data_IF_525549823288
#
_entry.id   IF_525549823288
#
_cell.length_a   1.000
_cell.length_b   1.000
_cell.length_c   1.000
_cell.angle_alpha   90.00
_cell.angle_beta   90.00
_cell.angle_gamma   90.00
#
_symmetry.space_group_name_H-M   'P 1'
#
loop_
_entity.id
_entity.type
_entity.pdbx_description
1 polymer ?
#
# COMPACT_ATOMS: atom_id res chain seq x y z
N UNK A 1 4.31 -9.76 14.18
CA UNK A 1 3.65 -8.79 13.52
C UNK A 1 3.02 -9.14 12.37
N UNK A 2 2.72 -8.37 11.81
CA UNK A 2 1.81 -8.96 10.11
C UNK A 2 2.59 -8.15 8.88
N UNK A 3 2.50 -9.18 7.78
CA UNK A 3 3.21 -8.91 6.13
C UNK A 3 1.99 -8.37 5.16
N UNK A 4 2.18 -7.52 5.04
CA UNK A 4 1.26 -6.95 3.34
C UNK A 4 2.47 -6.56 2.20
N UNK A 5 2.13 -7.33 1.50
CA UNK A 5 2.26 -7.30 0.10
C UNK A 5 2.39 -5.70 -0.93
N UNK A 6 3.75 -5.19 -1.69
CA UNK A 6 3.01 -3.82 -2.07
C UNK A 6 1.63 -4.02 -3.55
N UNK A 7 1.85 -5.62 -3.97
CA UNK A 7 0.44 -6.23 -4.50
C UNK A 7 -0.92 -6.35 -3.88
N UNK A 8 -0.76 -6.77 -2.39
CA UNK A 8 -1.89 -6.70 -1.64
C UNK A 8 -2.49 -5.40 -1.30
N UNK A 9 -1.32 -4.49 -1.68
CA UNK A 9 -1.72 -2.40 -1.29
C UNK A 9 -1.61 -1.59 -2.94
N UNK A 10 -1.97 -2.90 -3.50
CA UNK A 10 -2.41 -2.03 -5.24
C UNK A 10 -0.89 -1.78 -6.18
N UNK A 11 0.46 -2.24 -5.26
CA UNK A 11 0.99 -1.53 -6.45
C UNK A 11 1.90 -3.21 -7.24
N UNK A 12 3.17 -2.82 -7.91
CA UNK A 12 3.33 -3.56 -9.12
C UNK A 12 3.78 -5.08 -8.41
N UNK A 13 4.47 -4.95 -7.40
CA UNK A 13 5.73 -5.79 -6.71
C UNK A 13 5.89 -6.60 -5.73
N UNK A 14 6.16 -7.58 -5.33
CA UNK A 14 5.70 -8.25 -4.25
C UNK A 14 6.98 -7.94 -3.14
N UNK A 15 7.00 -6.59 -3.09
CA UNK A 15 8.06 -6.27 -2.01
C UNK A 15 7.17 -6.79 -0.51
N UNK A 16 7.72 -6.88 0.19
CA UNK A 16 7.00 -7.58 1.72
C UNK A 16 7.05 -5.95 2.90
N UNK A 17 6.06 -5.46 2.92
CA UNK A 17 5.89 -4.53 4.00
C UNK A 17 5.16 -5.22 5.43
N UNK A 18 6.13 -5.18 6.22
CA UNK A 18 5.88 -5.69 8.10
C UNK A 18 5.21 -4.50 8.73
N UNK A 19 3.99 -4.62 9.67
CA UNK A 19 4.08 -3.60 10.23
C UNK A 19 3.03 -4.12 11.85
N UNK A 20 3.25 -3.65 12.44
CA UNK A 20 2.28 -3.66 13.75
C UNK A 20 0.59 -3.52 13.44
N UNK A 21 -0.08 -2.45 12.42
CA UNK A 21 -0.82 -2.76 11.78
C UNK A 21 -0.95 -2.04 10.54
N UNK A 22 -2.27 -2.10 10.05
CA UNK A 22 -2.49 -1.87 8.88
C UNK A 22 -1.83 -0.45 8.10
N UNK A 23 -1.79 0.69 9.54
CA UNK A 23 -1.36 2.05 8.58
C UNK A 23 -0.31 2.23 8.50
N UNK A 24 0.52 1.08 9.58
CA UNK A 24 2.41 0.87 8.80
C UNK A 24 2.29 0.47 7.86
N UNK A 25 1.73 -0.66 7.44
CA UNK A 25 1.91 -0.92 6.15
C UNK A 25 2.07 -0.57 4.50
N UNK A 26 0.90 0.28 5.19
CA UNK A 26 0.28 1.74 3.85
C UNK A 26 1.43 2.86 4.03
N UNK A 27 1.48 3.25 5.19
CA UNK A 27 2.49 4.32 5.02
C UNK A 27 3.93 3.54 4.44
N UNK A 28 4.51 2.37 5.24
CA UNK A 28 5.76 1.84 3.97
C UNK A 28 5.70 1.28 2.50
N UNK A 29 4.22 0.64 2.48
CA UNK A 29 4.17 1.21 0.79
C UNK A 29 4.36 2.67 -0.19
N UNK A 30 3.89 3.25 0.81
CA UNK A 30 3.25 4.59 0.06
C UNK A 30 4.94 5.25 0.10
N UNK A 31 5.98 4.88 0.97
CA UNK A 31 7.49 5.24 1.30
C UNK A 31 7.89 4.31 -0.23
N UNK A 32 7.84 2.58 -0.53
CA UNK A 32 8.47 2.30 -1.47
C UNK A 32 7.87 2.85 -2.79
N UNK A 33 6.73 3.35 -2.97
CA UNK A 33 6.40 4.17 -4.27
C UNK A 33 7.09 5.14 -4.40
N UNK A 34 7.37 5.93 -3.86
CA UNK A 34 8.06 7.13 -3.70
C UNK A 34 9.29 6.89 -3.72
N UNK A 35 10.26 6.07 -3.73
CA UNK A 35 11.53 5.47 -3.47
C UNK A 35 11.60 5.31 -5.02
N UNK A 36 10.52 4.45 -5.30
CA UNK A 36 11.19 3.60 -6.28
C UNK A 36 10.53 4.52 -8.10
N UNK A 37 9.42 5.22 -7.78
CA UNK A 37 9.31 6.48 -8.60
C UNK A 37 10.58 7.63 -8.79
N UNK A 38 11.18 8.15 -7.93
CA UNK A 38 12.42 8.55 -7.49
C UNK A 38 13.56 7.72 -8.54
N UNK A 39 13.86 6.81 -8.26
CA UNK A 39 15.02 5.72 -9.00
C UNK A 39 14.07 5.50 -10.43
N UNK A 40 13.12 6.17 -10.99
CA UNK A 40 12.84 6.14 -12.59
C UNK A 40 12.16 5.10 -12.70
N UNK A 41 11.52 4.27 -12.24
CA UNK A 41 10.86 3.35 -12.26
C UNK A 41 9.29 3.29 -12.84
N UNK A 42 8.85 3.26 -14.02
CA UNK A 42 7.54 3.57 -14.43
C UNK A 42 6.34 2.79 -13.80
N UNK A 43 6.72 1.30 -13.89
CA UNK A 43 5.61 0.20 -13.01
C UNK A 43 5.09 0.84 -11.81
N UNK A 44 6.43 1.58 -11.13
CA UNK A 44 5.66 2.16 -9.67
C UNK A 44 4.95 3.43 -9.68
N UNK A 45 5.39 4.15 -10.96
CA UNK A 45 4.98 5.38 -11.19
C UNK A 45 3.44 5.26 -11.32
N UNK A 46 2.64 4.57 -11.93
CA UNK A 46 1.00 4.23 -12.31
C UNK A 46 0.71 4.05 -10.82
N UNK A 47 1.54 2.96 -10.23
CA UNK A 47 0.84 2.51 -8.35
C UNK A 47 1.03 3.84 -7.31
N UNK A 48 1.89 4.42 -7.88
CA UNK A 48 2.30 6.02 -6.72
C UNK A 48 1.07 6.55 -7.27
N UNK A 49 0.86 7.27 -8.17
CA UNK A 49 -0.60 7.74 -9.13
C UNK A 49 -1.77 7.35 -8.77
N UNK A 50 -2.07 6.22 -8.78
CA UNK A 50 -3.18 5.49 -8.63
C UNK A 50 -3.25 5.91 -6.88
N UNK A 51 -2.33 5.48 -5.88
CA UNK A 51 -2.45 5.59 -4.46
C UNK A 51 -2.04 7.64 -4.31
N UNK A 52 -1.82 8.45 -5.22
CA UNK A 52 -2.32 9.84 -4.59
C UNK A 52 -3.74 9.99 -4.68
N UNK A 53 -4.40 9.29 -6.27
CA UNK A 53 -5.63 9.64 -6.82
C UNK A 53 -6.60 9.05 -5.85
N UNK A 54 -6.63 8.42 -5.31
CA UNK A 54 -7.49 7.50 -4.04
C UNK A 54 -7.48 8.65 -3.03
N UNK A 55 -6.28 9.24 -2.09
CA UNK A 55 -6.73 10.25 -1.05
C UNK A 55 -7.39 11.79 -1.91
N UNK A 56 -7.14 11.66 -3.29
CA UNK A 56 -7.89 13.01 -3.63
C UNK A 56 -9.71 13.22 -3.50
N UNK A 57 -10.01 11.34 -3.86
CA UNK A 57 -11.45 11.08 -3.77
C UNK A 57 -11.64 10.60 -2.11
N UNK A 58 -12.53 11.10 -1.54
CA UNK A 58 -12.62 10.89 0.32
C UNK A 58 -13.26 9.33 0.27
N UNK A 59 -14.29 9.47 -0.66
CA UNK A 59 -15.47 7.83 -0.96
C UNK A 59 -14.76 6.69 -1.05
N UNK A 60 -13.57 6.57 -2.05
CA UNK A 60 -13.32 5.55 -2.54
C UNK A 60 -11.55 5.42 -2.07
N UNK A 61 -11.24 6.43 -1.23
CA UNK A 61 -9.97 6.78 -0.12
C UNK A 61 -10.19 5.80 0.81
N UNK A 62 -11.52 6.37 1.98
CA UNK A 62 -12.22 5.95 2.89
C UNK A 62 -12.01 3.90 2.48
N UNK A 63 -13.20 3.68 1.44
CA UNK A 63 -13.63 2.41 1.19
C UNK A 63 -12.44 1.53 0.85
N UNK A 64 -11.23 1.91 0.02
CA UNK A 64 -9.99 1.20 -0.04
C UNK A 64 -9.35 0.67 1.29
N UNK A 65 -9.01 1.77 2.53
CA UNK A 65 -8.90 2.20 3.19
C UNK A 65 -9.11 0.50 4.42
N UNK A 66 -10.79 1.12 4.44
CA UNK A 66 -11.73 0.21 5.60
C UNK A 66 -11.33 -1.22 4.85
N UNK A 67 -11.00 -1.59 3.54
CA UNK A 67 -11.03 -2.59 3.17
C UNK A 67 -9.56 -3.46 3.16
N UNK A 68 -8.16 -2.30 3.14
CA UNK A 68 -6.88 -2.88 3.58
C UNK A 68 -7.15 -3.14 5.18
N UNK A 69 -7.53 -2.42 5.96
CA UNK A 69 -7.68 -2.79 7.31
C UNK A 69 -8.28 -3.82 7.60
N UNK A 70 -9.51 -4.39 7.03
CA UNK A 70 -9.77 -5.63 7.31
C UNK A 70 -9.51 -6.78 6.90
N UNK A 71 -8.37 -6.99 5.54
CA UNK A 71 -7.53 -7.40 5.05
C UNK A 71 -6.11 -7.81 5.67
N UNK A 72 -5.29 -6.94 6.47
CA UNK A 72 -4.62 -7.01 7.81
C UNK A 72 -5.36 -7.75 8.85
N UNK A 73 -6.05 -7.20 9.35
CA UNK A 73 -6.86 -7.86 10.17
C UNK A 73 -6.67 -9.33 9.99
N UNK A 74 -7.40 -9.78 8.74
CA UNK A 74 -7.40 -11.34 8.41
C UNK A 74 -6.01 -11.85 8.68
N UNK A 75 -5.12 -11.19 8.39
CA UNK A 75 -3.80 -12.07 7.81
C UNK A 75 -3.27 -13.35 9.35
N UNK A 76 -2.63 -13.88 9.05
CA UNK A 76 -1.98 -14.67 10.43
C UNK A 76 -0.93 -13.76 10.98
N UNK A 77 -0.59 -13.39 12.14
CA UNK A 77 0.14 -13.11 12.82
C UNK A 77 1.78 -14.45 12.14
N UNK A 78 2.82 -13.41 11.92
CA UNK A 78 4.02 -14.32 11.43
C UNK A 78 5.19 -13.56 12.83
#
# INVERSE_FOLDING_TARGET
MKTMTCKQLGGPCDLAHRGADADQVIKAQDHHLKEAVAAGDAEHADAAAAMTARWRNPIKGMGWYRATKKAFAALPEG
#
